data_IF_950438324436
#
_entry.id   IF_950438324436
#
_cell.length_a   1.000
_cell.length_b   1.000
_cell.length_c   1.000
_cell.angle_alpha   90.00
_cell.angle_beta   90.00
_cell.angle_gamma   90.00
#
_symmetry.space_group_name_H-M   'P 1'
#
loop_
_entity.id
_entity.type
_entity.pdbx_description
1 polymer ?
#
# COMPACT_ATOMS: atom_id res chain seq x y z
N UNK A 1 8.23 5.40 22.47
CA UNK A 1 7.76 6.66 21.33
C UNK A 1 6.49 6.37 21.51
N UNK A 2 5.52 7.22 21.16
CA UNK A 2 4.11 7.52 20.64
C UNK A 2 3.90 7.85 19.19
N UNK A 3 2.65 7.28 18.74
CA UNK A 3 2.39 7.44 17.39
C UNK A 3 2.56 8.92 16.86
N UNK A 4 2.02 9.81 17.50
CA UNK A 4 2.43 11.10 16.97
C UNK A 4 3.82 11.42 17.08
N UNK A 5 4.62 11.22 17.64
CA UNK A 5 5.82 10.92 17.57
C UNK A 5 6.51 10.65 16.28
N UNK A 6 6.12 9.32 16.26
CA UNK A 6 6.35 8.71 14.58
C UNK A 6 5.78 9.39 13.49
N UNK A 7 4.55 9.56 13.56
CA UNK A 7 4.12 10.36 12.47
C UNK A 7 4.81 11.52 12.02
N UNK A 8 5.71 12.51 13.65
CA UNK A 8 5.63 13.40 12.94
C UNK A 8 7.75 13.08 12.36
N UNK A 9 8.19 12.17 13.30
CA UNK A 9 9.81 11.79 12.58
C UNK A 9 9.70 10.99 11.68
N UNK A 10 8.58 10.68 10.85
CA UNK A 10 8.28 9.56 9.76
C UNK A 10 8.47 8.49 9.69
N UNK A 11 8.65 7.89 10.82
CA UNK A 11 8.69 6.27 11.08
C UNK A 11 6.97 5.93 11.10
N UNK A 12 6.10 6.52 11.17
CA UNK A 12 5.02 6.14 10.33
C UNK A 12 4.28 6.85 9.44
N UNK A 13 3.45 5.91 8.61
CA UNK A 13 2.81 6.79 7.73
C UNK A 13 1.40 5.91 7.55
N UNK A 14 0.48 7.11 7.48
CA UNK A 14 -0.96 6.39 8.02
C UNK A 14 -1.41 5.86 6.63
N UNK A 15 -0.94 4.54 5.81
CA UNK A 15 -1.32 4.09 4.40
C UNK A 15 -1.57 2.82 4.60
N UNK A 16 -2.16 1.88 3.77
CA UNK A 16 -1.96 0.49 4.26
C UNK A 16 -2.45 -0.38 2.31
N UNK A 17 -1.93 -1.85 2.26
CA UNK A 17 -2.50 -2.13 0.99
C UNK A 17 -3.96 -2.16 0.78
N UNK A 18 -4.29 -1.90 1.97
CA UNK A 18 -5.93 -2.54 1.67
C UNK A 18 -7.38 -0.91 1.74
N UNK A 19 -6.72 -0.47 3.18
CA UNK A 19 -8.02 0.57 3.81
C UNK A 19 -7.79 2.03 3.49
N UNK A 20 -7.24 2.32 2.78
CA UNK A 20 -6.75 3.69 2.75
C UNK A 20 -7.98 4.26 1.79
N UNK A 21 -8.98 5.22 1.87
CA UNK A 21 -9.61 5.70 1.00
C UNK A 21 -9.02 6.88 0.01
N UNK A 22 -9.43 6.47 -0.71
CA UNK A 22 -8.36 7.33 -2.39
C UNK A 22 -8.60 8.62 -2.22
N UNK A 23 -9.59 9.48 -1.57
CA UNK A 23 -9.04 10.80 -1.82
C UNK A 23 -8.27 11.07 -0.81
N UNK A 24 -7.85 10.13 0.58
CA UNK A 24 -6.80 10.36 1.71
C UNK A 24 -5.36 10.38 0.32
N UNK A 25 -5.67 9.60 -0.68
CA UNK A 25 -4.41 9.14 -1.46
C UNK A 25 -3.68 10.37 -1.89
N UNK A 26 -5.09 11.03 -2.61
CA UNK A 26 -4.36 11.96 -3.86
C UNK A 26 -5.92 12.82 -4.13
N UNK A 27 -5.70 13.86 -4.84
CA UNK A 27 -6.80 15.29 -4.66
C UNK A 27 -7.22 14.89 -5.77
N UNK A 28 -6.24 14.50 -6.83
CA UNK A 28 -6.80 14.52 -7.83
C UNK A 28 -6.64 13.25 -8.76
N UNK A 29 -6.89 13.06 -10.12
CA UNK A 29 -6.74 11.86 -10.47
C UNK A 29 -6.46 12.16 -11.92
N UNK A 30 -5.87 11.83 -13.00
CA UNK A 30 -5.76 11.72 -14.77
C UNK A 30 -7.07 11.44 -14.88
N UNK A 31 -7.79 12.42 -16.11
CA UNK A 31 -9.09 11.41 -16.92
C UNK A 31 -9.26 12.60 -17.78
N UNK A 32 -9.25 11.88 -18.91
CA UNK A 32 -9.65 12.46 -19.95
C UNK A 32 -8.30 13.35 -20.95
N UNK A 33 -7.44 13.26 -20.65
CA UNK A 33 -6.14 14.13 -20.63
C UNK A 33 -6.18 15.29 -19.93
N UNK A 34 -7.15 15.52 -18.81
CA UNK A 34 -7.12 16.40 -17.92
C UNK A 34 -7.01 16.44 -16.53
N UNK A 35 -6.63 17.03 -15.73
CA UNK A 35 -7.14 16.27 -14.27
C UNK A 35 -8.49 16.18 -13.47
N UNK A 36 -9.27 15.45 -13.26
CA UNK A 36 -10.27 15.36 -12.27
C UNK A 36 -10.50 15.44 -10.77
N UNK A 37 -11.10 16.09 -9.68
CA UNK A 37 -10.94 16.13 -8.45
C UNK A 37 -11.74 15.00 -7.94
N UNK A 38 -10.57 14.35 -7.07
CA UNK A 38 -11.82 12.56 -6.28
C UNK A 38 -12.74 13.42 -5.50
N UNK A 39 -13.48 12.38 -5.40
CA UNK A 39 -14.94 12.77 -4.43
C UNK A 39 -14.58 12.50 -3.17
N UNK A 40 -14.98 12.85 -2.12
CA UNK A 40 -15.13 13.10 -1.05
C UNK A 40 -15.78 11.67 -0.07
N UNK A 41 -16.62 11.45 -0.44
CA UNK A 41 -17.50 10.46 -0.09
C UNK A 41 -17.05 8.64 -0.35
N UNK A 42 -15.62 8.40 -0.44
CA UNK A 42 -15.42 7.53 0.27
C UNK A 42 -15.59 5.85 -0.79
N UNK A 43 -15.71 6.60 -2.10
CA UNK A 43 -16.22 4.91 -3.18
C UNK A 43 -15.13 4.36 -2.93
N UNK A 44 -13.86 4.55 -3.47
CA UNK A 44 -12.93 3.48 -3.56
C UNK A 44 -11.98 3.23 -2.59
N UNK A 45 -11.22 2.21 -2.35
CA UNK A 45 -9.97 2.12 -1.08
C UNK A 45 -8.85 1.92 -2.31
N UNK A 46 -7.98 2.24 -1.15
CA UNK A 46 -6.52 1.65 -2.55
C UNK A 46 -6.30 0.61 -2.61
N UNK A 47 -6.93 -0.93 -1.38
CA UNK A 47 -7.16 -1.55 -2.21
C UNK A 47 -7.82 -1.97 -3.73
N UNK A 48 -8.34 -1.29 -4.28
CA UNK A 48 -9.10 -1.34 -5.20
C UNK A 48 -8.03 -0.98 -6.34
N UNK A 49 -7.74 0.38 -6.09
CA UNK A 49 -6.16 0.26 -7.62
C UNK A 49 -5.15 -0.84 -7.62
N UNK A 50 -5.28 -1.60 -5.78
CA UNK A 50 -3.94 -2.25 -5.92
C UNK A 50 -4.56 -3.94 -6.60
N UNK A 51 -6.15 -4.43 -6.92
CA UNK A 51 -6.64 -5.26 -7.23
C UNK A 51 -7.18 -4.92 -8.69
N UNK A 52 -7.27 -3.91 -9.09
CA UNK A 52 -7.53 -2.99 -10.42
C UNK A 52 -6.34 -3.65 -11.71
N UNK A 53 -4.73 -3.43 -11.22
CA UNK A 53 -3.70 -3.36 -11.31
C UNK A 53 -2.81 -5.03 -11.26
N UNK A 54 -3.86 -5.78 -10.97
CA UNK A 54 -3.46 -6.93 -10.40
C UNK A 54 -2.14 -7.30 -9.25
N UNK A 55 -2.35 -6.54 -8.30
CA UNK A 55 -0.84 -6.18 -7.48
C UNK A 55 -1.64 -6.92 -6.28
N UNK A 56 -2.81 -7.05 -5.75
CA UNK A 56 -3.70 -7.39 -4.75
C UNK A 56 -4.91 -8.81 -5.68
N UNK A 57 -4.35 -10.02 -4.80
CA UNK A 57 -5.80 -10.67 -5.22
C UNK A 57 -6.74 -10.36 -4.69
N UNK A 58 -7.66 -10.83 -5.06
CA UNK A 58 -9.67 -11.03 -4.51
C UNK A 58 -9.75 -11.86 -3.03
N UNK A 59 -8.67 -12.96 -2.57
CA UNK A 59 -8.85 -13.38 -1.40
C UNK A 59 -7.77 -12.49 -0.50
N UNK A 60 -6.70 -11.84 -0.89
CA UNK A 60 -6.26 -11.06 0.03
C UNK A 60 -7.27 -9.40 0.63
N UNK A 61 -8.30 -9.06 -0.49
CA UNK A 61 -8.80 -7.86 0.31
C UNK A 61 -9.98 -8.72 1.14
N UNK A 62 -9.50 -8.28 2.04
CA UNK A 62 -10.30 -9.08 3.15
C UNK A 62 -11.10 -8.77 4.18
N UNK A 63 -11.18 -6.87 3.88
CA UNK A 63 -11.86 -5.76 4.46
C UNK A 63 -13.31 -5.71 4.04
N UNK A 64 -14.05 -5.21 4.20
CA UNK A 64 -15.51 -4.49 3.69
C UNK A 64 -15.14 -3.74 2.17
N UNK A 65 -15.56 -3.44 1.43
CA UNK A 65 -15.72 -2.95 0.22
C UNK A 65 -16.61 -1.65 0.35
N UNK A 66 -16.29 -0.49 -0.20
CA UNK A 66 -17.14 0.89 0.47
C UNK A 66 -18.75 0.21 0.22
N UNK A 67 -18.89 -0.05 -1.10
CA UNK A 67 -20.03 -0.75 -1.82
C UNK A 67 -20.78 -2.18 -1.56
N UNK A 68 -19.77 -2.85 -0.47
CA UNK A 68 -20.59 -4.10 0.17
C UNK A 68 -20.21 -4.95 -1.10
N UNK A 69 -19.99 -4.69 -2.17
CA UNK A 69 -20.13 -5.98 -3.45
C UNK A 69 -18.73 -6.57 -3.17
N UNK A 70 -18.80 -8.05 -3.76
CA UNK A 70 -17.15 -8.58 -3.78
C UNK A 70 -15.84 -7.75 -4.56
N UNK A 71 -15.07 -8.06 -3.72
CA UNK A 71 -13.62 -7.83 -4.22
C UNK A 71 -13.22 -8.27 -4.96
N UNK A 72 -14.16 -7.80 -6.18
CA UNK A 72 -13.51 -8.29 -7.88
C UNK A 72 -12.66 -7.13 -8.24
N UNK A 73 -12.35 -7.39 -9.14
CA UNK A 73 -11.54 -6.54 -10.09
C UNK A 73 -12.22 -5.91 -10.94
N UNK A 74 -13.66 -6.40 -11.69
CA UNK A 74 -14.89 -5.80 -12.18
C UNK A 74 -15.19 -4.62 -10.91
N UNK A 75 -15.65 -5.20 -9.89
CA UNK A 75 -16.47 -4.07 -8.98
C UNK A 75 -14.97 -2.77 -8.40
N UNK A 76 -14.16 -3.26 -8.44
CA UNK A 76 -12.78 -2.44 -8.18
C UNK A 76 -13.11 -1.39 -9.48
N UNK A 77 -13.23 -1.71 -10.35
CA UNK A 77 -13.65 -0.88 -11.53
C UNK A 77 -14.45 0.05 -11.16
N UNK A 78 -15.71 -0.83 -10.84
CA UNK A 78 -16.91 0.22 -10.77
C UNK A 78 -16.57 1.56 -9.57
N UNK A 79 -15.88 0.93 -8.68
CA UNK A 79 -15.80 1.65 -7.95
C UNK A 79 -15.02 2.79 -7.95
N UNK A 80 -13.51 2.39 -8.75
CA UNK A 80 -13.05 3.50 -8.55
C UNK A 80 -13.16 4.68 -9.60
N UNK A 81 -14.54 4.09 -10.65
CA UNK A 81 -14.79 4.62 -11.40
C UNK A 81 -15.74 6.11 -11.03
N UNK A 82 -16.23 5.74 -9.99
CA UNK A 82 -17.82 6.76 -9.18
C UNK A 82 -16.46 7.75 -8.30
N UNK A 83 -15.00 7.53 -8.28
CA UNK A 83 -13.78 8.15 -6.98
C UNK A 83 -14.23 9.59 -8.29
N UNK A 84 -14.53 9.65 -9.28
CA UNK A 84 -14.80 11.37 -10.18
C UNK A 84 -16.07 11.25 -10.47
N UNK A 85 -16.94 10.59 -9.71
CA UNK A 85 -18.59 10.60 -10.46
C UNK A 85 -18.76 10.45 -11.33
N UNK A 86 -17.95 9.13 -11.70
CA UNK A 86 -18.50 8.52 -13.39
C UNK A 86 -18.95 7.19 -13.07
N UNK A 87 -19.19 6.38 -13.96
CA UNK A 87 -19.68 4.79 -14.23
C UNK A 87 -18.85 3.73 -14.82
N UNK A 88 -19.25 2.63 -15.64
CA UNK A 88 -18.75 1.65 -16.46
C UNK A 88 -18.92 2.01 -17.38
N UNK A 89 -20.03 2.86 -18.13
CA UNK A 89 -20.77 3.80 -19.23
C UNK A 89 -19.68 4.69 -19.88
N UNK A 90 -19.20 5.47 -18.87
CA UNK A 90 -18.47 7.28 -18.91
C UNK A 90 -16.97 6.66 -19.21
N UNK A 91 -16.44 5.28 -18.59
CA UNK A 91 -14.78 5.27 -18.78
C UNK A 91 -14.70 4.08 -18.70
N UNK A 92 -13.67 3.70 -20.18
CA UNK A 92 -12.93 2.47 -20.05
C UNK A 92 -12.16 2.04 -19.49
N UNK A 93 -11.63 0.90 -19.84
CA UNK A 93 -10.19 0.31 -18.74
C UNK A 93 -8.71 1.15 -19.22
N UNK A 94 -8.70 1.95 -20.26
CA UNK A 94 -7.59 2.91 -20.20
C UNK A 94 -7.69 3.89 -18.93
N UNK A 95 -9.13 4.72 -19.01
CA UNK A 95 -9.79 5.65 -18.00
C UNK A 95 -9.07 5.47 -16.59
N UNK A 96 -9.67 4.28 -16.24
CA UNK A 96 -9.32 3.51 -15.00
C UNK A 96 -7.87 3.03 -14.46
N UNK A 97 -7.31 2.50 -15.51
CA UNK A 97 -5.48 2.27 -15.20
C UNK A 97 -5.00 3.12 -14.98
N UNK A 98 -5.20 4.79 -15.88
CA UNK A 98 -5.14 5.70 -15.15
C UNK A 98 -5.09 6.46 -13.64
N UNK A 99 -6.49 6.04 -13.32
CA UNK A 99 -7.00 6.84 -12.29
C UNK A 99 -6.07 5.62 -11.24
N UNK A 100 -6.57 4.06 -11.05
CA UNK A 100 -5.66 3.19 -10.68
C UNK A 100 -4.19 3.15 -10.49
N UNK A 101 -3.43 4.08 -11.47
CA UNK A 101 -2.10 4.14 -11.77
C UNK A 101 -1.41 5.02 -10.87
N UNK A 102 -2.47 6.43 -10.78
CA UNK A 102 -2.02 7.42 -10.17
C UNK A 102 -2.09 7.33 -8.27
N UNK A 103 -3.18 6.42 -8.30
CA UNK A 103 -3.90 6.33 -6.58
C UNK A 103 -2.40 5.27 -6.14
N UNK A 104 -1.59 4.34 -7.17
CA UNK A 104 -1.15 3.69 -6.62
C UNK A 104 0.37 4.37 -6.29
N UNK A 105 0.81 4.97 -7.61
CA UNK A 105 2.27 5.63 -7.72
C UNK A 105 2.29 6.70 -6.48
N UNK A 106 0.99 7.36 -6.24
CA UNK A 106 1.05 8.37 -4.88
C UNK A 106 1.54 7.87 -3.41
N UNK A 107 0.68 6.55 -3.68
CA UNK A 107 0.93 5.62 -1.90
C UNK A 107 2.67 5.71 -1.99
N UNK A 108 2.91 4.71 -3.61
CA UNK A 108 4.25 5.22 -3.51
C UNK A 108 4.85 5.99 -2.70
N UNK A 109 5.05 7.41 -3.67
CA UNK A 109 5.66 8.26 -3.37
C UNK A 109 5.60 9.04 -1.86
N UNK A 110 4.39 8.67 -1.04
CA UNK A 110 4.01 9.27 0.24
C UNK A 110 5.02 8.21 1.20
N UNK A 111 4.88 6.67 0.65
CA UNK A 111 5.93 5.91 1.61
C UNK A 111 7.86 6.60 1.36
N UNK A 112 7.87 6.78 0.06
CA UNK A 112 9.51 6.95 -0.36
C UNK A 112 9.56 8.01 0.29
N UNK A 113 8.75 8.86 0.44
CA UNK A 113 8.85 10.72 0.69
C UNK A 113 9.38 10.53 2.67
N UNK A 114 8.66 9.20 3.16
CA UNK A 114 8.84 9.10 4.61
C UNK A 114 10.50 7.71 4.61
N UNK A 115 10.73 7.28 4.01
CA UNK A 115 11.79 6.75 3.96
C UNK A 115 13.23 7.58 3.44
N UNK A 116 12.61 8.59 2.60
CA UNK A 116 14.10 9.50 2.70
C UNK A 116 14.27 10.36 3.63
N UNK A 117 13.50 10.65 4.42
CA UNK A 117 13.44 11.40 5.52
C UNK A 117 14.39 10.76 6.73
N UNK A 118 14.30 9.15 6.40
CA UNK A 118 14.67 8.40 7.78
C UNK A 118 16.32 8.08 7.14
N UNK A 119 16.17 7.88 5.95
CA UNK A 119 17.97 7.71 5.62
C UNK A 119 18.80 9.13 5.53
N UNK A 120 18.53 10.12 5.18
CA UNK A 120 18.69 11.34 5.59
C UNK A 120 19.09 11.58 6.60
N UNK A 121 18.64 11.39 7.86
CA UNK A 121 18.76 11.41 9.20
C UNK A 121 19.88 10.00 9.78
N UNK A 122 19.85 9.08 8.73
CA UNK A 122 20.54 7.87 8.98
C UNK A 122 21.16 7.25 8.13
N UNK A 123 21.82 7.75 7.56
CA UNK A 123 22.90 7.28 6.27
C UNK A 123 23.64 6.28 6.10
N UNK A 124 23.52 5.56 7.85
CA UNK A 124 23.65 4.05 7.55
C UNK A 124 23.07 2.50 7.51
N UNK A 125 21.98 2.93 7.19
CA UNK A 125 20.66 2.30 6.62
C UNK A 125 21.10 2.67 5.35
N UNK A 126 21.50 1.18 4.84
CA UNK A 126 21.74 0.72 3.51
C UNK A 126 20.38 -0.40 2.93
N UNK A 127 19.82 -1.26 4.07
CA UNK A 127 18.93 -2.40 3.58
C UNK A 127 17.26 -1.75 4.24
N UNK A 128 16.45 -2.14 3.54
CA UNK A 128 15.02 -2.33 3.63
C UNK A 128 14.55 -3.80 4.17
N UNK A 129 14.14 -4.21 4.90
CA UNK A 129 13.34 -5.21 5.46
C UNK A 129 11.82 -5.17 4.91
N UNK A 130 11.55 -5.77 3.89
CA UNK A 130 9.69 -5.77 3.63
C UNK A 130 9.08 -6.86 4.42
N UNK A 131 7.97 -6.44 4.67
CA UNK A 131 6.94 -7.71 4.81
C UNK A 131 5.43 -7.25 5.34
N UNK A 132 4.83 -8.66 5.04
CA UNK A 132 3.38 -7.95 5.49
C UNK A 132 2.53 -7.74 3.82
N UNK A 133 1.40 -8.03 3.79
CA UNK A 133 0.67 -7.82 2.69
C UNK A 133 1.20 -7.06 1.49
N UNK A 134 1.43 -5.69 2.14
CA UNK A 134 1.69 -4.66 1.27
C UNK A 134 3.16 -4.40 1.01
N UNK A 135 3.77 -5.63 0.66
CA UNK A 135 5.19 -5.72 0.64
C UNK A 135 6.09 -5.42 -0.76
N UNK A 136 4.78 -5.47 -1.72
CA UNK A 136 5.39 -4.82 -2.94
C UNK A 136 5.75 -3.51 -2.99
N UNK A 137 4.63 -2.76 -2.05
CA UNK A 137 4.33 -0.86 -1.73
C UNK A 137 5.41 -0.35 -1.25
N UNK A 138 5.76 -1.10 0.00
CA UNK A 138 7.77 -1.35 0.87
C UNK A 138 8.49 -1.20 -0.28
N UNK A 139 8.92 -2.17 -1.38
CA UNK A 139 9.71 -2.43 -1.72
C UNK A 139 9.95 -1.54 -3.25
N UNK A 140 8.68 -1.53 -3.81
CA UNK A 140 9.04 -0.60 -4.43
C UNK A 140 9.00 1.50 -3.88
N UNK A 141 8.66 1.58 -3.15
CA UNK A 141 9.27 2.93 -1.97
C UNK A 141 10.78 2.94 -1.51
N UNK A 142 11.15 1.65 -1.23
CA UNK A 142 12.49 1.28 -0.99
C UNK A 142 13.24 1.37 -2.03
N UNK A 143 12.92 0.62 -3.36
CA UNK A 143 13.87 0.85 -4.48
C UNK A 143 13.97 2.38 -4.67
N UNK A 144 12.65 3.17 -4.91
CA UNK A 144 13.11 4.68 -5.35
C UNK A 144 13.97 5.80 -4.55
N UNK A 145 13.92 4.95 -3.34
CA UNK A 145 15.33 5.35 -2.64
C UNK A 145 16.65 4.65 -2.58
N UNK A 146 17.06 3.93 -3.25
CA UNK A 146 17.80 3.13 -3.30
C UNK A 146 18.56 2.69 -2.52
N UNK A 147 17.56 1.69 -1.54
CA UNK A 147 18.04 0.75 -0.29
C UNK A 147 17.77 -0.17 -0.92
N UNK A 148 18.25 -1.44 -0.39
CA UNK A 148 18.55 -2.52 -0.94
C UNK A 148 17.58 -3.45 -0.23
N UNK A 149 16.46 -3.91 -1.30
CA UNK A 149 15.18 -4.66 -0.53
C UNK A 149 15.81 -5.89 -0.20
N UNK A 150 14.91 -6.26 1.27
CA UNK A 150 15.16 -7.50 1.54
C UNK A 150 13.64 -8.15 1.63
N UNK A 151 12.76 -8.50 1.11
CA UNK A 151 11.63 -9.58 1.37
C UNK A 151 11.71 -10.82 1.67
N UNK A 152 10.67 -10.45 3.16
CA UNK A 152 10.70 -11.30 4.44
C UNK A 152 9.99 -12.27 3.72
N UNK A 153 9.03 -12.16 2.85
CA UNK A 153 8.36 -13.83 2.18
C UNK A 153 9.39 -14.80 1.44
N UNK A 154 10.18 -13.69 0.59
CA UNK A 154 11.39 -14.59 -0.08
C UNK A 154 12.13 -15.64 0.88
N UNK A 155 12.55 -15.48 2.49
CA UNK A 155 12.72 -16.23 3.44
C UNK A 155 11.73 -16.88 4.20
N UNK A 156 10.61 -16.73 4.84
CA UNK A 156 9.55 -16.77 5.75
C UNK A 156 8.58 -18.12 4.86
N UNK A 157 8.19 -17.88 3.43
CA UNK A 157 7.31 -17.98 2.89
C UNK A 157 5.53 -17.66 3.22
N UNK A 158 4.77 -17.88 3.62
CA UNK A 158 3.56 -17.39 4.08
C UNK A 158 3.61 -16.90 5.67
N UNK A 159 4.50 -17.48 6.39
CA UNK A 159 4.90 -16.37 7.64
C UNK A 159 5.29 -15.32 7.72
N UNK A 160 6.23 -14.86 6.63
CA UNK A 160 5.95 -13.47 6.61
C UNK A 160 4.69 -12.75 6.41
N UNK A 161 3.41 -12.50 6.10
CA UNK A 161 1.78 -12.22 6.48
C UNK A 161 2.16 -12.21 8.17
N UNK A 162 2.72 -12.79 8.84
CA UNK A 162 2.32 -13.45 10.50
C UNK A 162 3.83 -12.53 10.96
N UNK A 163 4.64 -11.62 10.27
CA UNK A 163 6.18 -11.50 11.07
C UNK A 163 5.84 -11.50 11.98
N UNK A 164 4.98 -10.35 13.32
CA UNK A 164 5.02 -10.40 14.85
C UNK A 164 5.22 -12.14 15.19
N UNK A 165 4.66 -13.08 14.60
CA UNK A 165 4.45 -14.04 15.51
C UNK A 165 5.48 -15.15 14.86
N UNK A 166 6.20 -14.91 13.84
CA UNK A 166 7.22 -15.66 13.50
C UNK A 166 8.48 -15.15 14.62
N UNK A 167 8.72 -13.76 14.38
CA UNK A 167 9.82 -12.97 15.16
C UNK A 167 9.70 -13.39 16.53
N UNK A 168 8.62 -13.72 17.27
CA UNK A 168 8.57 -14.01 18.71
C UNK A 168 8.67 -15.48 18.66
N UNK A 169 8.12 -16.29 17.82
CA UNK A 169 9.06 -17.96 17.79
C UNK A 169 10.15 -17.82 17.42
N UNK A 170 10.75 -17.17 17.02
CA UNK A 170 12.42 -16.78 16.49
C UNK A 170 13.21 -16.77 17.63
N UNK A 171 13.01 -15.73 18.40
CA UNK A 171 13.19 -15.06 19.15
C UNK A 171 13.23 -15.79 20.46
N UNK A 172 12.28 -16.55 21.14
CA UNK A 172 12.12 -17.57 21.92
C UNK A 172 13.34 -19.07 21.57
N UNK A 173 13.08 -19.27 20.67
CA UNK A 173 13.62 -20.62 19.97
C UNK A 173 15.51 -20.00 20.08
N UNK A 174 15.58 -19.29 19.81
CA UNK A 174 17.04 -18.65 19.70
C UNK A 174 17.98 -18.28 21.44
N UNK A 175 16.62 -17.96 22.18
CA UNK A 175 17.31 -17.88 23.37
C UNK A 175 17.04 -19.04 24.62
N UNK A 176 16.73 -20.11 24.03
CA UNK A 176 16.85 -21.71 24.42
C UNK A 176 17.86 -22.20 23.78
N UNK A 177 18.46 -21.56 22.83
CA UNK A 177 19.53 -22.94 21.51
C UNK A 177 20.98 -22.19 22.27
N UNK A 178 21.09 -20.48 22.33
CA UNK A 178 22.12 -20.07 22.72
C UNK A 178 22.37 -20.13 24.53
N UNK A 179 21.28 -20.55 25.73
CA UNK A 179 22.13 -20.08 26.69
C UNK A 179 21.23 -18.89 27.21
N UNK A 180 20.87 -18.85 28.04
CA UNK A 180 20.47 -17.29 28.85
C UNK A 180 21.92 -17.18 29.79
#
# INVERSE_FOLDING_TARGET
HTDPARLLSGELVYTGALRTPAEAVVAQVPLWGGSAGVSADGFALIGDAHLWRGRLSSVDYTCPTPDGRPPTREFAGERLARTVCADREMLDDAALDAIAGALADAQVRTVAAALRRIVERWPVITTAVVAGLGDFIADEAASTVRLHTVRLADRLGASARTAPAAAVAWLLWYSLETGG
#
